data_IF_351807348925
#
_entry.id   IF_351807348925
#
_cell.length_a   1.000
_cell.length_b   1.000
_cell.length_c   1.000
_cell.angle_alpha   90.00
_cell.angle_beta   90.00
_cell.angle_gamma   90.00
#
_symmetry.space_group_name_H-M   'P 1'
#
loop_
_entity.id
_entity.type
_entity.pdbx_description
1 polymer ?
#
# COMPACT_ATOMS: atom_id res chain seq x y z
N UNK A 1 12.80 37.88 42.89
CA UNK A 1 13.39 36.47 42.68
C UNK A 1 12.62 35.66 41.73
N UNK A 2 12.97 35.35 40.81
CA UNK A 2 12.34 35.24 39.64
C UNK A 2 11.61 33.49 39.43
N UNK A 3 10.63 33.16 38.79
CA UNK A 3 10.13 31.98 38.09
C UNK A 3 10.94 31.41 37.30
N UNK A 4 11.75 30.02 37.50
CA UNK A 4 11.90 29.45 36.54
C UNK A 4 10.80 29.03 35.87
N UNK A 5 10.31 29.74 34.61
CA UNK A 5 9.02 29.15 33.73
C UNK A 5 10.50 27.97 32.86
N UNK A 6 10.26 26.70 32.79
CA UNK A 6 10.60 25.38 31.90
C UNK A 6 9.74 26.00 30.50
N UNK A 7 10.74 26.08 30.08
CA UNK A 7 10.00 26.42 28.21
C UNK A 7 10.37 25.03 27.31
N UNK A 8 9.08 24.43 27.29
CA UNK A 8 9.18 23.63 26.42
C UNK A 8 9.79 23.76 25.17
N UNK A 9 10.82 22.51 25.04
CA UNK A 9 11.48 22.55 23.54
C UNK A 9 10.43 21.81 22.59
N UNK A 10 9.99 22.76 22.18
CA UNK A 10 8.78 21.96 20.57
C UNK A 10 9.63 21.27 20.08
N UNK A 11 9.31 19.99 20.12
CA UNK A 11 9.42 19.63 18.25
C UNK A 11 8.49 20.01 17.79
N UNK A 12 8.72 20.97 17.37
CA UNK A 12 7.27 21.17 15.65
C UNK A 12 7.76 20.05 14.95
N UNK A 13 6.99 19.26 14.82
CA UNK A 13 6.50 18.52 13.89
C UNK A 13 6.18 19.08 12.62
N UNK A 14 7.09 19.81 11.81
CA UNK A 14 6.57 20.68 10.77
C UNK A 14 5.93 19.68 10.17
N UNK A 15 4.35 20.19 9.99
CA UNK A 15 4.01 19.82 8.53
C UNK A 15 3.95 19.52 7.34
N UNK A 16 5.31 18.82 6.68
CA UNK A 16 5.89 18.38 5.82
C UNK A 16 6.34 16.90 6.04
N UNK A 17 6.29 16.90 7.14
CA UNK A 17 6.63 14.88 7.50
C UNK A 17 5.64 14.14 7.65
N UNK A 18 4.20 14.69 7.82
CA UNK A 18 3.43 14.15 7.58
C UNK A 18 2.88 12.87 6.74
N UNK A 19 2.95 12.31 6.18
CA UNK A 19 2.48 11.33 5.65
C UNK A 19 0.70 11.19 5.23
N UNK A 20 0.32 11.58 4.58
CA UNK A 20 -1.35 11.70 4.51
C UNK A 20 -1.81 10.49 5.52
N UNK A 21 -2.74 11.18 6.38
CA UNK A 21 -3.84 10.39 6.72
C UNK A 21 -4.39 9.29 5.92
N UNK A 22 -5.17 8.22 6.03
CA UNK A 22 -5.94 7.22 5.58
C UNK A 22 -6.97 8.50 5.00
N UNK A 23 -7.56 8.26 3.70
CA UNK A 23 -8.53 9.32 3.41
C UNK A 23 -10.11 8.72 4.18
N UNK A 24 -10.07 9.20 4.79
CA UNK A 24 -11.76 8.88 5.62
C UNK A 24 -13.16 9.40 4.75
N UNK A 25 -13.52 8.48 4.21
CA UNK A 25 -14.41 8.23 3.82
C UNK A 25 -14.95 7.40 2.37
N UNK A 26 -15.86 7.00 1.79
CA UNK A 26 -15.54 6.44 0.72
C UNK A 26 -14.73 7.06 -0.62
N UNK A 27 -13.97 6.49 -1.08
CA UNK A 27 -12.99 6.58 -2.37
C UNK A 27 -13.89 6.44 -3.83
N UNK A 28 -14.69 7.70 -3.90
CA UNK A 28 -15.69 7.22 -5.24
C UNK A 28 -14.69 7.39 -6.56
N UNK A 29 -14.79 6.52 -7.27
CA UNK A 29 -14.53 6.37 -8.67
C UNK A 29 -12.94 6.74 -9.11
N UNK A 30 -11.94 6.37 -7.50
CA UNK A 30 -10.90 6.05 -7.82
C UNK A 30 -9.47 5.12 -7.59
N UNK A 31 -8.89 4.35 -8.79
CA UNK A 31 -8.51 3.72 -8.30
C UNK A 31 -7.32 3.90 -7.37
N UNK A 32 -7.21 3.47 -6.15
CA UNK A 32 -6.64 3.91 -5.08
C UNK A 32 -6.55 2.58 -3.95
N UNK A 33 -5.51 2.11 -3.54
CA UNK A 33 -5.42 1.04 -2.47
C UNK A 33 -4.30 2.12 -1.07
N UNK A 34 -4.87 2.11 -0.20
CA UNK A 34 -4.29 2.59 1.28
C UNK A 34 -4.80 1.48 2.15
N UNK A 35 -2.85 0.91 2.74
CA UNK A 35 -2.97 0.89 4.15
C UNK A 35 -2.10 1.56 4.88
N UNK A 36 -1.94 0.90 6.31
CA UNK A 36 -0.74 1.02 7.36
C UNK A 36 0.10 0.00 6.95
N UNK A 37 1.61 0.32 6.56
CA UNK A 37 2.55 -0.31 7.03
C UNK A 37 3.32 -0.34 7.83
N UNK A 38 3.41 -1.17 9.11
CA UNK A 38 3.84 -0.61 10.47
C UNK A 38 3.50 0.58 11.52
N UNK A 39 2.68 1.37 10.52
CA UNK A 39 1.83 2.35 11.21
C UNK A 39 2.22 3.77 10.70
N UNK A 40 2.45 3.30 9.83
CA UNK A 40 2.69 4.80 8.34
C UNK A 40 2.16 4.57 7.18
N UNK A 41 1.00 5.31 7.01
CA UNK A 41 -0.06 5.40 6.24
C UNK A 41 0.67 5.45 4.54
N UNK A 42 0.13 4.35 3.82
CA UNK A 42 0.38 3.77 2.69
C UNK A 42 -0.80 4.42 1.79
N UNK A 43 -0.15 5.57 0.80
CA UNK A 43 -2.09 5.26 -0.55
C UNK A 43 -0.99 5.73 -1.38
N UNK A 44 -1.57 4.38 -2.29
CA UNK A 44 -1.43 4.22 -4.14
C UNK A 44 -2.72 5.11 -4.80
N UNK A 45 -2.20 5.91 -5.49
CA UNK A 45 -4.00 6.41 -6.46
C UNK A 45 -3.62 6.93 -7.86
N UNK A 46 -3.91 6.22 -8.83
CA UNK A 46 -3.61 6.89 -10.19
C UNK A 46 -4.12 8.24 -10.18
N UNK A 47 -4.89 9.23 -9.30
CA UNK A 47 -5.52 10.08 -9.27
C UNK A 47 -4.30 11.05 -9.00
N UNK A 48 -4.39 12.78 -9.80
CA UNK A 48 -3.45 13.45 -9.93
C UNK A 48 -3.67 14.25 -8.29
N UNK A 49 -5.10 14.25 -8.04
CA UNK A 49 -5.78 15.50 -6.60
C UNK A 49 -5.66 15.24 -5.60
N UNK A 50 -5.15 13.96 -5.86
CA UNK A 50 -5.61 13.31 -3.97
C UNK A 50 -3.76 13.20 -3.49
N UNK A 51 -2.65 14.35 -4.30
CA UNK A 51 -1.33 14.01 -3.84
C UNK A 51 -1.36 12.05 -4.23
N UNK A 52 -0.82 12.05 -5.45
CA UNK A 52 -0.90 10.66 -6.10
C UNK A 52 1.06 11.38 -5.76
N UNK A 53 1.61 10.03 -5.45
CA UNK A 53 3.27 10.62 -4.95
C UNK A 53 3.64 9.89 -6.37
N UNK A 54 3.55 10.85 -7.44
CA UNK A 54 4.33 10.47 -8.77
C UNK A 54 5.02 10.13 -9.54
N UNK A 55 5.38 8.65 -9.57
CA UNK A 55 5.97 8.52 -10.36
C UNK A 55 7.80 8.16 -10.83
N UNK A 56 8.13 7.07 -9.58
CA UNK A 56 9.65 6.65 -10.58
C UNK A 56 9.41 5.32 -10.20
N UNK A 57 8.64 4.35 -10.59
CA UNK A 57 8.20 3.10 -10.98
C UNK A 57 9.68 2.43 -11.18
N UNK A 58 10.18 1.45 -9.52
CA UNK A 58 11.20 1.09 -9.93
C UNK A 58 11.44 -0.15 -10.61
N UNK A 59 12.55 0.67 -11.46
CA UNK A 59 12.47 -0.60 -12.34
C UNK A 59 12.84 -2.08 -12.77
N UNK A 60 11.69 -2.17 -12.73
CA UNK A 60 11.60 -3.92 -12.53
C UNK A 60 10.06 -4.30 -12.51
N UNK A 61 9.28 -3.79 -12.03
CA UNK A 61 7.61 -3.73 -11.85
C UNK A 61 7.16 -4.25 -13.10
N UNK A 62 6.22 -4.94 -13.21
CA UNK A 62 5.33 -5.06 -14.78
C UNK A 62 4.29 -4.40 -15.01
N UNK A 63 3.92 -3.42 -13.74
CA UNK A 63 2.63 -2.51 -13.56
C UNK A 63 2.82 -1.36 -14.21
N UNK A 64 2.12 -0.61 -15.47
CA UNK A 64 1.87 0.14 -15.74
C UNK A 64 1.60 1.54 -14.90
N UNK A 65 1.06 1.42 -13.63
CA UNK A 65 -0.07 2.25 -13.22
C UNK A 65 0.95 2.63 -11.29
N UNK A 66 0.57 3.29 -10.59
CA UNK A 66 0.54 3.15 -9.15
C UNK A 66 -0.14 2.16 -8.27
N UNK A 67 -1.32 2.41 -8.96
CA UNK A 67 -2.44 1.19 -8.23
C UNK A 67 -3.07 0.23 -10.09
N UNK A 68 -3.31 -1.20 -9.81
CA UNK A 68 -3.87 -1.86 -11.14
C UNK A 68 -4.35 -2.92 -9.99
N UNK A 69 -5.92 -2.76 -10.89
CA UNK A 69 -6.16 -4.92 -10.40
C UNK A 69 -6.53 -5.32 -11.96
N UNK A 70 -6.32 -6.57 -12.01
CA UNK A 70 -6.32 -7.79 -12.76
C UNK A 70 -7.21 -8.64 -12.35
N UNK A 71 -8.37 -9.06 -13.36
CA UNK A 71 -9.21 -10.28 -13.27
C UNK A 71 -9.32 -11.16 -14.21
N UNK A 72 -8.29 -11.89 -13.92
CA UNK A 72 -7.98 -13.01 -14.91
C UNK A 72 -8.58 -13.76 -15.42
N UNK A 73 -8.45 -14.42 -16.38
CA UNK A 73 -9.12 -15.44 -17.90
C UNK A 73 -9.35 -16.79 -16.44
N UNK A 74 -8.59 -17.23 -15.88
CA UNK A 74 -8.92 -18.14 -14.58
C UNK A 74 -9.94 -17.81 -13.50
N UNK A 75 -9.93 -16.61 -13.12
CA UNK A 75 -11.09 -16.04 -11.98
C UNK A 75 -10.16 -15.62 -10.90
N UNK A 76 -8.77 -15.80 -11.08
CA UNK A 76 -8.04 -14.92 -10.46
C UNK A 76 -8.14 -13.76 -10.27
N UNK A 77 -7.57 -13.24 -9.09
CA UNK A 77 -7.49 -11.28 -8.68
C UNK A 77 -6.42 -11.29 -8.40
N UNK A 78 -5.57 -9.92 -9.13
CA UNK A 78 -4.17 -9.63 -8.69
C UNK A 78 -5.36 -8.13 -8.38
N UNK A 79 -4.52 -7.63 -7.43
CA UNK A 79 -4.37 -6.14 -6.98
C UNK A 79 -3.36 -5.52 -6.82
N UNK A 80 -2.34 -4.50 -7.29
CA UNK A 80 -0.87 -4.07 -6.91
C UNK A 80 -1.65 -2.84 -6.53
N UNK A 81 -0.72 -2.32 -5.11
CA UNK A 81 -0.31 -0.77 -5.35
C UNK A 81 0.96 -0.58 -4.99
N UNK A 82 1.69 0.74 -5.36
CA UNK A 82 2.86 1.32 -5.12
C UNK A 82 3.07 2.58 -4.65
N UNK A 83 3.08 2.79 -3.66
CA UNK A 83 4.04 4.29 -3.10
C UNK A 83 5.12 4.76 -3.49
N UNK A 84 5.42 5.87 -3.68
CA UNK A 84 6.78 6.49 -3.07
C UNK A 84 6.35 7.36 -1.70
N UNK A 85 7.74 7.76 -0.87
CA UNK A 85 7.26 9.35 -0.53
C UNK A 85 7.29 10.42 -0.54
N UNK A 86 6.77 11.49 -0.21
CA UNK A 86 6.31 12.91 -0.82
C UNK A 86 7.83 13.48 -0.86
N UNK A 87 8.68 13.63 0.22
CA UNK A 87 10.23 14.03 -0.05
C UNK A 87 11.14 12.67 -0.22
N UNK A 88 11.69 12.69 -0.91
CA UNK A 88 13.02 11.56 -1.55
C UNK A 88 14.19 11.67 -0.36
N UNK A 89 13.69 12.20 0.63
CA UNK A 89 15.05 11.82 2.08
C UNK A 89 15.62 10.43 2.07
N UNK A 90 17.23 10.17 2.36
CA UNK A 90 17.77 9.53 2.85
C UNK A 90 17.01 8.98 3.94
N UNK A 91 16.64 7.20 4.00
CA UNK A 91 15.84 6.95 4.39
C UNK A 91 14.50 6.90 4.59
N UNK A 92 14.11 7.47 3.82
CA UNK A 92 12.41 7.41 3.52
C UNK A 92 11.93 6.32 2.90
N UNK A 93 11.05 5.68 3.03
CA UNK A 93 10.27 4.62 2.65
C UNK A 93 9.34 4.43 1.57
N UNK A 94 9.57 3.61 0.78
CA UNK A 94 8.70 3.58 -0.46
C UNK A 94 7.87 2.18 -0.18
N UNK A 95 6.67 1.83 -0.48
CA UNK A 95 6.37 0.58 -0.51
C UNK A 95 5.35 0.00 -1.63
N UNK A 96 6.00 -1.39 -2.33
CA UNK A 96 4.86 -2.29 -3.26
C UNK A 96 4.08 -2.98 -2.78
N UNK A 97 3.03 -3.29 -2.90
CA UNK A 97 2.04 -4.43 -2.54
C UNK A 97 1.26 -5.20 -3.54
N UNK A 98 1.48 -6.58 -3.91
CA UNK A 98 0.58 -7.81 -4.52
C UNK A 98 -0.24 -8.26 -3.52
N UNK A 99 -1.54 -8.46 -3.82
CA UNK A 99 -2.22 -9.40 -3.48
C UNK A 99 -2.86 -10.38 -4.39
N UNK A 100 -2.79 -10.95 -3.99
CA UNK A 100 -3.61 -12.48 -5.41
C UNK A 100 -4.18 -13.23 -4.63
N UNK A 101 -5.74 -13.72 -5.37
CA UNK A 101 -6.83 -14.55 -4.59
C UNK A 101 -6.89 -15.30 -5.95
N UNK A 102 -7.59 -16.51 -5.15
CA UNK A 102 -8.36 -17.49 -6.53
C UNK A 102 -9.56 -17.62 -6.50
N UNK A 103 -10.31 -18.04 -7.39
CA UNK A 103 -11.56 -18.14 -7.51
C UNK A 103 -13.10 -17.24 -7.03
N UNK A 104 -12.26 -16.07 -7.93
CA UNK A 104 -13.03 -14.62 -7.56
C UNK A 104 -14.92 -15.05 -7.89
N UNK A 105 -15.88 -14.48 -7.44
CA UNK A 105 -17.00 -14.71 -7.86
C UNK A 105 -17.95 -13.62 -7.43
N UNK A 106 -17.32 -12.41 -6.89
CA UNK A 106 -18.14 -11.23 -6.40
C UNK A 106 -17.86 -10.84 -5.06
N UNK A 107 -18.89 -10.17 -4.50
CA UNK A 107 -19.03 -9.93 -3.16
C UNK A 107 -18.38 -11.89 -2.24
N UNK A 108 -17.87 -11.50 -0.83
CA UNK A 108 -17.10 -12.42 -0.38
C UNK A 108 -15.57 -12.04 0.56
N UNK A 109 -15.44 -13.10 1.18
CA UNK A 109 -13.70 -13.11 1.70
C UNK A 109 -13.19 -14.20 0.96
N UNK A 110 -11.58 -13.89 0.25
CA UNK A 110 -10.73 -14.54 -0.16
C UNK A 110 -10.12 -15.14 0.30
N UNK A 111 -9.29 -16.40 0.54
CA UNK A 111 -7.74 -16.42 1.03
C UNK A 111 -6.78 -15.92 0.13
N UNK A 112 -5.63 -15.30 0.14
CA UNK A 112 -4.79 -15.04 -0.59
C UNK A 112 -4.16 -15.98 -0.92
N UNK A 113 -3.72 -16.14 -2.11
CA UNK A 113 -2.52 -17.04 -2.52
C UNK A 113 -1.34 -16.32 -2.33
N UNK A 114 -0.59 -17.22 -1.23
CA UNK A 114 0.68 -16.63 -0.32
C UNK A 114 2.11 -16.46 -1.17
N UNK A 115 1.51 -17.64 -2.32
CA UNK A 115 2.80 -17.59 -3.24
C UNK A 115 3.22 -16.80 -4.23
N UNK A 116 1.80 -15.85 -4.52
CA UNK A 116 1.91 -14.70 -5.54
C UNK A 116 1.92 -13.38 -5.18
N UNK A 117 1.25 -13.19 -3.51
CA UNK A 117 1.22 -12.44 -2.57
C UNK A 117 2.25 -11.49 -2.27
N UNK A 118 2.59 -10.56 -2.32
CA UNK A 118 4.27 -10.21 -1.73
C UNK A 118 3.80 -8.39 -1.21
N UNK A 119 4.83 -7.98 -0.14
CA UNK A 119 5.16 -6.79 0.09
C UNK A 119 6.56 -6.80 0.51
N UNK A 120 6.69 -5.34 -0.50
CA UNK A 120 8.25 -5.28 -0.61
C UNK A 120 8.18 -3.68 -0.20
N UNK A 121 9.21 -3.50 0.91
CA UNK A 121 9.81 -1.81 1.33
C UNK A 121 11.32 -1.73 0.41
N UNK A 122 11.27 -0.82 -0.09
CA UNK A 122 12.54 0.36 -0.03
C UNK A 122 12.59 1.43 0.43
N UNK A 123 14.11 1.59 1.33
CA UNK A 123 14.42 2.74 1.71
C UNK A 123 15.68 3.98 0.49
N UNK A 124 14.66 4.85 0.20
CA UNK A 124 15.42 6.02 -0.31
C UNK A 124 16.46 6.54 -0.42
N UNK A 125 17.77 6.97 -1.02
CA UNK A 125 18.62 6.38 -0.88
C UNK A 125 19.95 6.73 0.31
N UNK A 126 20.17 5.35 0.88
CA UNK A 126 21.54 5.45 1.14
C UNK A 126 23.08 5.78 0.45
N UNK A 127 23.43 7.05 0.53
CA UNK A 127 24.72 7.72 -0.70
C UNK A 127 24.84 6.55 -1.99
N UNK A 128 24.71 7.10 -2.61
CA UNK A 128 24.93 6.06 -3.52
C UNK A 128 24.11 5.51 -4.93
N UNK A 129 22.45 6.47 -5.11
CA UNK A 129 21.43 6.32 -6.11
C UNK A 129 21.56 4.40 -5.84
N UNK A 130 21.80 3.76 -4.72
CA UNK A 130 21.10 2.19 -4.50
C UNK A 130 20.00 2.19 -3.52
N UNK A 131 19.27 1.87 -3.63
CA UNK A 131 18.00 1.34 -2.96
C UNK A 131 18.31 -0.24 -1.82
N UNK A 132 18.13 0.26 -0.64
CA UNK A 132 17.71 -1.18 -0.12
C UNK A 132 16.74 -1.53 -0.51
N UNK A 133 16.11 -2.94 -0.56
CA UNK A 133 15.06 -3.19 -0.91
C UNK A 133 14.97 -4.76 0.53
N UNK A 134 13.94 -4.90 0.73
CA UNK A 134 13.00 -6.11 1.56
C UNK A 134 12.04 -6.66 0.69
N UNK A 135 11.86 -7.61 0.30
CA UNK A 135 10.94 -8.28 0.11
C UNK A 135 10.29 -9.80 1.09
N UNK A 136 9.18 -9.45 1.41
CA UNK A 136 8.36 -10.21 2.28
C UNK A 136 6.91 -10.75 1.70
N UNK A 137 6.98 -11.80 2.09
CA UNK A 137 5.87 -13.24 1.65
C UNK A 137 4.80 -12.83 2.61
N UNK A 138 3.41 -12.61 1.72
CA UNK A 138 2.70 -12.55 2.67
C UNK A 138 1.96 -14.07 3.44
N UNK A 139 2.08 -13.72 5.00
CA UNK A 139 2.03 -15.00 5.88
C UNK A 139 -0.08 -15.36 5.73
N UNK A 140 0.49 -16.65 6.09
CA UNK A 140 -0.90 -17.31 6.11
C UNK A 140 -1.62 -17.40 7.49
N UNK A 141 -3.09 -17.24 7.91
CA UNK A 141 -3.96 -16.56 6.80
C UNK A 141 -3.80 -15.27 6.44
N UNK A 142 -3.65 -14.70 4.94
CA UNK A 142 -3.49 -13.87 5.13
C UNK A 142 -5.05 -13.67 3.77
N UNK A 143 -5.96 -12.45 4.25
CA UNK A 143 -7.27 -12.65 3.55
C UNK A 143 -7.50 -11.28 2.85
N UNK A 144 -8.54 -11.23 1.88
CA UNK A 144 -8.74 -10.37 1.27
C UNK A 144 -10.73 -10.13 1.15
N UNK A 145 -11.34 -9.22 1.88
CA UNK A 145 -13.06 -9.39 1.59
C UNK A 145 -13.00 -7.91 0.51
N UNK A 146 -14.16 -8.40 -0.43
CA UNK A 146 -14.43 -7.73 -1.91
C UNK A 146 -16.13 -7.59 -0.70
N UNK A 147 -16.29 -5.89 -0.53
CA UNK A 147 -17.51 -5.54 0.22
C UNK A 147 -18.16 -5.01 -1.09
N UNK A 148 -17.69 -4.56 -2.13
CA UNK A 148 -18.92 -4.41 -3.33
C UNK A 148 -18.01 -5.01 -4.78
N UNK A 149 -18.92 -5.52 -5.92
CA UNK A 149 -18.30 -5.44 -6.97
C UNK A 149 -19.54 -5.25 -8.28
N UNK A 150 -19.69 -4.52 -9.05
CA UNK A 150 -20.08 -3.84 -9.96
C UNK A 150 -19.29 -4.64 -11.44
N UNK A 151 -20.26 -5.82 -12.17
CA UNK A 151 -19.31 -6.98 -13.48
C UNK A 151 -19.48 -5.96 -14.02
N UNK A 152 -20.80 -4.79 -14.64
CA UNK A 152 -20.68 -4.01 -15.59
C UNK A 152 -19.28 -3.04 -15.91
N UNK A 153 -19.23 -2.42 -14.52
CA UNK A 153 -18.16 -1.07 -15.03
C UNK A 153 -16.92 -1.95 -14.28
N UNK A 154 -17.29 -3.25 -13.90
CA UNK A 154 -15.72 -3.75 -13.67
C UNK A 154 -14.90 -3.27 -12.57
N UNK A 155 -15.89 -2.44 -11.42
CA UNK A 155 -15.34 -1.67 -10.38
C UNK A 155 -15.60 -2.55 -9.32
N UNK A 156 -14.44 -2.89 -8.49
CA UNK A 156 -14.01 -3.56 -7.28
C UNK A 156 -13.84 -2.58 -6.11
N UNK A 157 -14.57 -2.59 -4.97
CA UNK A 157 -14.32 -2.55 -3.55
C UNK A 157 -14.10 -3.21 -2.31
N UNK A 158 -13.04 -3.27 -1.68
CA UNK A 158 -12.79 -4.14 -0.48
C UNK A 158 -11.96 -3.46 0.86
N UNK A 159 -10.90 -4.53 1.41
CA UNK A 159 -10.77 -4.48 2.82
C UNK A 159 -9.44 -5.81 2.54
N UNK A 160 -8.87 -5.47 3.68
CA UNK A 160 -7.88 -6.58 3.66
C UNK A 160 -6.88 -6.63 4.86
N UNK A 161 -6.86 -7.45 5.89
CA UNK A 161 -5.64 -7.01 6.78
C UNK A 161 -4.62 -8.60 6.78
N UNK A 162 -3.24 -8.40 7.14
CA UNK A 162 -2.60 -9.18 6.75
C UNK A 162 -1.07 -9.29 7.29
N UNK A 163 -0.28 -10.00 7.74
CA UNK A 163 1.05 -10.07 7.84
C UNK A 163 2.29 -10.15 6.85
N UNK A 164 2.92 -9.10 6.12
CA UNK A 164 4.48 -9.49 6.02
C UNK A 164 5.22 -10.10 6.68
N UNK A 165 5.79 -11.04 6.01
CA UNK A 165 6.75 -11.65 6.93
C UNK A 165 8.08 -12.46 5.97
N UNK A 166 9.23 -11.88 6.34
CA UNK A 166 10.76 -12.14 5.80
C UNK A 166 10.73 -13.65 5.61
N UNK A 167 11.98 -14.81 4.46
CA UNK A 167 11.49 -15.84 4.80
C UNK A 167 12.25 -16.40 5.57
N UNK A 168 13.43 -15.76 6.33
CA UNK A 168 13.84 -15.90 7.54
C UNK A 168 13.32 -15.50 8.76
N UNK A 169 11.90 -15.43 8.85
CA UNK A 169 11.12 -14.97 9.74
C UNK A 169 11.55 -13.68 11.00
N UNK A 170 12.65 -12.98 10.73
CA UNK A 170 13.17 -12.01 11.32
C UNK A 170 12.53 -10.84 11.44
N UNK A 171 12.34 -10.49 10.49
CA UNK A 171 11.10 -9.47 9.68
C UNK A 171 9.83 -9.44 9.13
N UNK A 172 8.92 -8.46 9.91
CA UNK A 172 7.44 -8.59 9.95
C UNK A 172 6.99 -7.19 9.93
N UNK A 173 5.94 -7.32 9.25
CA UNK A 173 5.44 -6.02 8.79
C UNK A 173 4.06 -6.20 8.71
N UNK A 174 3.14 -5.50 9.48
CA UNK A 174 1.45 -5.62 9.87
C UNK A 174 0.98 -4.83 8.68
N UNK A 175 0.21 -5.02 8.12
CA UNK A 175 -0.34 -3.83 7.14
C UNK A 175 -1.95 -4.35 7.34
N UNK A 176 -2.26 -2.92 7.86
CA UNK A 176 -3.57 -3.13 8.78
C UNK A 176 -4.29 -1.65 8.01
N UNK A 177 -5.69 -2.10 8.24
CA UNK A 177 -6.43 -0.83 7.63
C UNK A 177 -6.73 -0.96 6.69
N UNK A 178 -6.56 -1.62 5.71
CA UNK A 178 -5.93 -1.63 4.43
C UNK A 178 -7.68 -1.88 3.67
N UNK A 179 -7.75 -1.31 2.70
CA UNK A 179 -8.92 -0.91 1.32
C UNK A 179 -8.33 -0.51 0.45
N UNK A 180 -9.34 -1.01 -0.59
CA UNK A 180 -8.90 -0.48 -1.80
C UNK A 180 -10.58 -0.45 -2.94
N UNK A 181 -10.21 0.40 -3.52
CA UNK A 181 -11.59 1.16 -5.06
C UNK A 181 -10.45 1.03 -6.24
N UNK A 182 -11.21 0.14 -7.12
CA UNK A 182 -10.40 -0.04 -8.15
C UNK A 182 -11.60 -0.53 -9.61
N UNK A 183 -10.86 0.14 -11.17
CA UNK A 183 -11.61 -0.89 -11.68
C UNK A 183 -10.52 -2.07 -12.30
N UNK A 184 -10.97 -3.04 -12.12
CA UNK A 184 -10.24 -4.21 -12.68
C UNK A 184 -10.12 -4.50 -14.37
N UNK A 185 -8.76 -4.69 -15.16
CA UNK A 185 -8.21 -4.63 -16.18
C UNK A 185 -8.93 -6.68 -16.42
N UNK A 186 -8.99 -6.98 -17.70
CA UNK A 186 -9.05 -8.03 -18.32
C UNK A 186 -7.67 -8.79 -18.36
#
# INVERSE_FOLDING_TARGET
MGSLLLLLTGCSLTSKEIEPALPVGRIDNSDTLVYYANGLPVVANNHTDLGTVIGGIFSGSSHSRPVEGELNADNSCDIYGADEPSDRATGAKAHELTLHFLNFKGVGTYQLNTAFSSYQEYILPYLSNQFISYSLDIAAPGEVTITAWDSTNRHLQGTFQVLAIADSGKQQVALTAGSFDLVVGP
#
